data_IF_957792455774
#
_entry.id   IF_957792455774
#
_cell.length_a   1.000
_cell.length_b   1.000
_cell.length_c   1.000
_cell.angle_alpha   90.00
_cell.angle_beta   90.00
_cell.angle_gamma   90.00
#
_symmetry.space_group_name_H-M   'P 1'
#
loop_
_entity.id
_entity.type
_entity.pdbx_description
1 polymer ?
#
# COMPACT_ATOMS: atom_id res chain seq x y z
N UNK A 1 -56.69 12.06 24.01
CA UNK A 1 -55.55 11.91 24.55
C UNK A 1 -54.49 10.71 23.99
N UNK A 2 -53.51 10.81 22.92
CA UNK A 2 -52.93 9.78 22.52
C UNK A 2 -51.60 10.70 22.25
N UNK A 3 -50.54 9.50 23.20
CA UNK A 3 -49.15 9.95 22.64
C UNK A 3 -48.57 8.79 23.60
N UNK A 4 -47.45 8.16 23.02
CA UNK A 4 -45.79 7.85 23.20
C UNK A 4 -46.12 5.86 23.79
N UNK A 5 -46.40 5.38 22.76
CA UNK A 5 -45.34 3.67 23.16
C UNK A 5 -45.30 3.42 21.61
N UNK A 6 -44.94 3.66 20.63
CA UNK A 6 -44.63 3.21 19.88
C UNK A 6 -43.34 3.67 18.82
N UNK A 7 -42.34 4.34 19.70
CA UNK A 7 -40.73 5.19 19.26
C UNK A 7 -39.79 4.22 20.11
N UNK A 8 -39.95 3.42 20.63
CA UNK A 8 -38.71 2.39 21.26
C UNK A 8 -37.86 1.30 20.75
N UNK A 9 -38.66 0.64 19.86
CA UNK A 9 -38.53 -0.64 18.69
C UNK A 9 -37.24 -0.16 17.73
N UNK A 10 -37.81 0.80 17.25
CA UNK A 10 -37.69 0.78 15.22
C UNK A 10 -35.92 1.74 15.39
N UNK A 11 -35.69 1.68 16.45
CA UNK A 11 -34.10 2.53 16.72
C UNK A 11 -33.12 1.12 16.89
N UNK A 12 -32.95 0.58 16.83
CA UNK A 12 -32.23 -0.91 17.67
C UNK A 12 -31.83 -1.91 16.62
N UNK A 13 -32.87 -1.87 15.10
CA UNK A 13 -32.33 -2.54 14.07
C UNK A 13 -31.61 -2.33 12.77
N UNK A 14 -31.05 -1.24 12.62
CA UNK A 14 -30.87 -0.91 11.18
C UNK A 14 -29.62 -0.51 11.12
N UNK A 15 -28.56 -0.48 12.20
CA UNK A 15 -27.16 -0.60 12.46
C UNK A 15 -26.63 -1.56 11.95
N UNK A 16 -27.08 -2.51 11.14
CA UNK A 16 -26.57 -3.59 10.09
C UNK A 16 -25.30 -2.55 9.28
N UNK A 17 -24.17 -2.93 10.02
CA UNK A 17 -22.96 -2.44 8.65
C UNK A 17 -23.15 -2.85 7.23
N UNK A 18 -23.76 -1.62 6.92
CA UNK A 18 -23.51 -1.56 5.51
C UNK A 18 -23.36 0.08 5.05
N UNK A 19 -21.51 0.03 5.12
CA UNK A 19 -21.11 1.04 4.92
C UNK A 19 -21.13 1.70 3.46
N UNK A 20 -21.95 1.95 2.56
CA UNK A 20 -21.81 2.43 1.48
C UNK A 20 -21.02 3.35 0.66
N UNK A 21 -19.59 3.00 0.52
CA UNK A 21 -18.96 3.23 0.26
C UNK A 21 -19.44 3.34 -1.88
N UNK A 22 -19.76 4.35 -2.21
CA UNK A 22 -20.32 4.78 -3.79
C UNK A 22 -20.40 3.36 -4.40
N UNK A 23 -22.04 3.26 -4.48
CA UNK A 23 -22.64 2.08 -5.47
C UNK A 23 -22.07 0.35 -5.48
N UNK A 24 -21.50 0.24 -4.23
CA UNK A 24 -20.74 -0.89 -4.73
C UNK A 24 -21.01 -2.10 -3.31
N UNK A 25 -21.85 -2.90 -3.33
CA UNK A 25 -22.65 -4.12 -2.27
C UNK A 25 -21.27 -4.47 -1.84
N UNK A 26 -20.35 -4.49 -0.92
CA UNK A 26 -19.31 -5.42 -0.32
C UNK A 26 -19.86 -6.47 0.66
N UNK A 27 -19.08 -7.61 0.43
CA UNK A 27 -19.19 -8.56 1.21
C UNK A 27 -18.03 -8.89 2.41
N UNK A 28 -17.86 -8.73 3.48
CA UNK A 28 -16.55 -9.39 4.67
C UNK A 28 -16.15 -10.79 4.17
N UNK A 29 -15.17 -10.84 3.58
CA UNK A 29 -14.20 -12.13 3.50
C UNK A 29 -14.31 -12.74 4.60
N UNK A 30 -14.57 -13.67 5.03
CA UNK A 30 -14.16 -15.13 6.49
C UNK A 30 -12.90 -15.60 6.19
N UNK A 31 -12.54 -15.40 7.83
CA UNK A 31 -11.58 -16.31 7.97
C UNK A 31 -11.13 -17.59 7.34
N UNK A 32 -10.76 -18.04 6.11
CA UNK A 32 -9.92 -19.28 5.87
C UNK A 32 -9.72 -19.01 4.00
N UNK A 33 -9.16 -18.05 4.01
CA UNK A 33 -8.93 -17.72 2.61
C UNK A 33 -7.57 -17.07 2.01
N UNK A 34 -7.18 -17.06 1.04
CA UNK A 34 -5.92 -17.25 0.41
C UNK A 34 -4.89 -15.87 0.73
N UNK A 35 -5.97 -14.54 0.46
CA UNK A 35 -5.87 -13.69 0.70
C UNK A 35 -5.15 -13.43 2.82
N UNK A 36 -5.71 -14.08 3.52
CA UNK A 36 -5.62 -13.79 4.51
C UNK A 36 -3.74 -14.72 4.64
N UNK A 37 -4.02 -15.45 4.05
CA UNK A 37 -2.50 -16.75 4.52
C UNK A 37 -1.32 -15.78 3.39
N UNK A 38 -1.84 -14.76 2.43
CA UNK A 38 -1.15 -13.92 1.71
C UNK A 38 -0.58 -12.67 2.55
N UNK A 39 -1.59 -12.10 2.87
CA UNK A 39 -1.44 -11.15 4.35
C UNK A 39 -0.51 -11.72 5.15
N UNK A 40 -0.78 -12.48 5.83
CA UNK A 40 0.53 -13.08 6.88
C UNK A 40 1.82 -13.15 6.59
N UNK A 41 1.89 -14.02 5.35
CA UNK A 41 2.89 -14.09 4.79
C UNK A 41 3.60 -12.84 4.64
N UNK A 42 3.10 -11.58 4.11
CA UNK A 42 3.61 -9.84 4.00
C UNK A 42 3.89 -9.59 5.00
N UNK A 43 2.79 -9.77 5.84
CA UNK A 43 3.37 -9.22 7.36
C UNK A 43 4.48 -9.94 8.14
N UNK A 44 4.93 -11.00 8.42
CA UNK A 44 6.24 -12.00 8.85
C UNK A 44 6.97 -11.49 8.09
N UNK A 45 6.98 -11.10 7.08
CA UNK A 45 8.44 -10.65 5.82
C UNK A 45 8.46 -9.58 5.85
N UNK A 46 7.55 -8.58 5.81
CA UNK A 46 7.94 -7.45 6.12
C UNK A 46 9.17 -6.69 7.15
N UNK A 47 8.77 -7.05 8.07
CA UNK A 47 9.21 -6.85 9.67
C UNK A 47 10.46 -8.20 10.43
N UNK A 48 10.53 -9.21 9.42
CA UNK A 48 11.65 -9.59 10.22
C UNK A 48 12.79 -8.81 10.83
N UNK A 49 13.78 -9.91 12.18
CA UNK A 49 14.70 -9.26 12.57
C UNK A 49 16.08 -8.93 11.68
N UNK A 50 16.02 -8.46 10.62
CA UNK A 50 16.86 -8.06 9.70
C UNK A 50 16.73 -7.14 8.66
N UNK A 51 17.69 -6.43 8.86
CA UNK A 51 17.56 -4.84 8.45
C UNK A 51 17.90 -5.01 6.97
N UNK A 52 16.98 -5.35 5.84
CA UNK A 52 17.49 -5.11 4.39
C UNK A 52 18.25 -4.45 3.66
N UNK A 53 18.90 -4.58 2.73
CA UNK A 53 19.12 -3.46 1.46
C UNK A 53 18.55 -3.83 0.30
N UNK A 54 18.46 -2.50 -0.38
CA UNK A 54 17.70 -2.70 -1.68
C UNK A 54 17.89 -1.90 -3.04
N UNK A 55 18.18 -2.29 -3.82
CA UNK A 55 18.52 -1.48 -5.39
C UNK A 55 17.37 -1.27 -6.00
N UNK A 56 17.09 0.29 -6.09
CA UNK A 56 15.79 0.66 -6.60
C UNK A 56 16.38 1.73 -8.04
N UNK A 57 15.69 1.61 -8.90
CA UNK A 57 15.58 2.39 -10.24
C UNK A 57 14.60 3.05 -10.17
N UNK A 58 14.80 4.75 -10.48
CA UNK A 58 13.68 5.11 -10.15
C UNK A 58 13.60 6.48 -11.61
N UNK A 59 12.17 6.19 -11.75
CA UNK A 59 11.72 7.10 -13.22
C UNK A 59 10.92 7.88 -13.18
N UNK A 60 10.67 8.79 -13.64
CA UNK A 60 9.82 9.98 -13.54
C UNK A 60 9.34 10.04 -14.53
N UNK A 61 7.88 10.62 -15.14
CA UNK A 61 7.03 11.02 -15.94
C UNK A 61 7.46 12.54 -16.30
N UNK A 62 8.21 13.25 -15.54
CA UNK A 62 8.57 14.67 -15.85
C UNK A 62 9.85 14.23 -16.64
N UNK A 63 9.62 14.61 -17.87
CA UNK A 63 11.36 14.48 -18.81
C UNK A 63 12.41 15.22 -18.13
N UNK A 64 12.05 16.58 -17.27
CA UNK A 64 13.36 17.14 -16.27
C UNK A 64 14.25 16.66 -15.59
N UNK A 65 13.28 15.26 -15.02
CA UNK A 65 13.74 14.17 -14.22
C UNK A 65 14.46 13.12 -14.80
N UNK A 66 15.83 13.53 -14.45
CA UNK A 66 16.32 11.89 -15.03
C UNK A 66 16.13 10.76 -14.42
N UNK A 67 16.36 9.50 -14.92
CA UNK A 67 15.83 8.26 -13.71
C UNK A 67 17.60 8.36 -13.27
N UNK A 68 17.47 7.62 -12.16
CA UNK A 68 18.07 7.58 -11.10
C UNK A 68 18.48 6.18 -10.62
N UNK A 69 19.20 5.71 -9.96
CA UNK A 69 19.46 4.40 -9.15
C UNK A 69 20.14 4.66 -7.50
N UNK A 70 18.98 4.25 -6.84
CA UNK A 70 19.32 4.31 -5.39
C UNK A 70 19.47 2.84 -4.78
N UNK A 71 20.47 3.19 -4.19
CA UNK A 71 20.99 2.13 -3.45
C UNK A 71 20.91 2.20 -1.41
N UNK A 72 19.91 1.46 -0.77
CA UNK A 72 19.07 1.70 0.29
C UNK A 72 19.22 0.76 1.53
N UNK A 73 19.38 1.58 3.17
CA UNK A 73 19.60 0.19 3.90
C UNK A 73 18.78 0.20 5.12
N UNK A 74 17.41 -0.15 5.54
CA UNK A 74 17.34 -0.05 6.68
C UNK A 74 18.34 -0.30 8.00
N UNK A 75 17.73 1.05 8.84
CA UNK A 75 18.66 0.47 10.21
C UNK A 75 17.28 0.29 11.52
N UNK A 76 17.45 -0.17 12.61
CA UNK A 76 17.10 0.14 14.22
C UNK A 76 15.97 0.09 13.72
N UNK A 77 15.37 -1.65 13.21
CA UNK A 77 14.35 -2.33 13.25
C UNK A 77 13.64 -1.51 12.16
N UNK A 78 13.68 -1.11 11.62
CA UNK A 78 12.79 -0.29 10.27
C UNK A 78 12.37 1.01 10.61
N UNK A 79 13.37 1.84 11.94
CA UNK A 79 12.79 2.88 12.21
C UNK A 79 13.58 4.10 11.50
N UNK A 80 14.70 3.49 10.76
CA UNK A 80 15.71 4.55 9.71
C UNK A 80 15.92 3.79 8.62
N UNK A 81 15.90 4.56 7.38
CA UNK A 81 16.64 4.41 5.86
C UNK A 81 17.46 5.05 5.80
N UNK A 82 18.45 4.49 5.23
CA UNK A 82 19.69 5.46 4.71
C UNK A 82 20.12 4.85 3.12
N UNK A 83 19.60 5.99 2.08
CA UNK A 83 19.61 5.86 0.99
C UNK A 83 21.20 6.87 0.23
N UNK A 84 21.73 6.29 -0.74
CA UNK A 84 22.59 6.86 -2.13
C UNK A 84 22.09 6.95 -3.17
N UNK A 85 22.10 7.76 -3.68
CA UNK A 85 21.80 8.10 -4.99
C UNK A 85 22.91 7.59 -6.01
N UNK A 86 23.11 7.13 -6.60
CA UNK A 86 24.43 6.16 -7.52
C UNK A 86 24.15 6.61 -9.48
N UNK A 87 25.45 7.41 -9.15
CA UNK A 87 25.11 7.93 -10.81
C UNK A 87 25.30 6.85 -12.01
N UNK A 88 25.64 6.95 -13.21
CA UNK A 88 25.82 5.92 -14.18
C UNK A 88 27.25 5.25 -14.17
N UNK A 89 27.92 5.66 -13.82
CA UNK A 89 29.22 5.16 -13.12
C UNK A 89 29.69 4.77 -11.68
N UNK A 90 29.04 4.01 -10.98
CA UNK A 90 28.77 3.60 -9.84
C UNK A 90 29.45 4.49 -8.50
N UNK A 91 29.46 6.43 -9.07
CA UNK A 91 30.02 7.19 -8.07
C UNK A 91 28.41 7.45 -6.99
N UNK A 92 28.67 8.05 -5.92
CA UNK A 92 27.56 8.38 -5.13
C UNK A 92 27.32 10.28 -5.57
N UNK A 93 26.49 10.47 -5.98
CA UNK A 93 25.93 12.05 -5.93
C UNK A 93 25.63 12.77 -4.85
N UNK A 94 24.90 11.91 -4.10
CA UNK A 94 24.23 12.83 -2.62
C UNK A 94 23.62 11.50 -1.76
N UNK A 95 23.43 11.64 -0.74
CA UNK A 95 22.75 10.45 0.38
C UNK A 95 21.98 11.20 1.32
N UNK A 96 20.86 10.85 1.82
CA UNK A 96 20.05 10.98 2.77
C UNK A 96 19.55 9.75 3.53
N UNK A 97 19.26 10.23 4.56
CA UNK A 97 18.32 9.31 6.32
C UNK A 97 16.94 10.03 6.43
N UNK A 98 16.10 9.05 6.04
CA UNK A 98 14.76 9.04 6.75
C UNK A 98 15.01 8.63 8.11
N UNK A 99 14.68 9.29 9.05
CA UNK A 99 14.09 9.11 10.38
C UNK A 99 12.75 9.88 11.44
N UNK A 100 12.12 8.31 11.61
CA UNK A 100 10.77 8.77 11.68
C UNK A 100 10.15 9.83 10.35
N UNK A 101 9.82 10.77 10.42
CA UNK A 101 9.43 11.85 9.51
C UNK A 101 9.93 13.12 9.10
N UNK A 102 11.38 12.72 9.67
CA UNK A 102 12.45 13.78 9.17
C UNK A 102 13.59 13.11 8.33
N UNK A 103 14.05 13.83 7.92
CA UNK A 103 15.08 13.67 6.71
C UNK A 103 16.78 14.89 6.61
N UNK A 104 17.67 14.02 6.66
CA UNK A 104 18.48 14.87 6.45
C UNK A 104 19.31 14.24 5.56
N UNK A 105 20.08 15.56 4.54
CA UNK A 105 20.92 14.98 3.48
C UNK A 105 22.30 15.55 3.54
N UNK A 106 23.53 15.04 3.05
CA UNK A 106 24.35 15.00 2.21
C UNK A 106 25.05 14.92 1.13
N UNK A 107 25.57 16.24 0.60
CA UNK A 107 25.95 16.53 -1.09
C UNK A 107 27.30 16.30 -0.47
N UNK A 108 27.46 15.50 -1.54
CA UNK A 108 29.27 15.02 -2.22
C UNK A 108 30.14 16.05 -3.23
N UNK A 109 29.34 16.97 -3.67
CA UNK A 109 29.76 17.69 -4.95
C UNK A 109 28.71 19.05 -4.87
N UNK A 110 29.67 20.58 -5.40
CA UNK A 110 28.90 21.61 -5.35
C UNK A 110 28.23 21.52 -6.55
N UNK A 111 28.13 20.35 -7.61
CA UNK A 111 27.44 20.61 -8.86
C UNK A 111 26.52 19.51 -8.76
N UNK A 112 25.32 19.89 -7.70
CA UNK A 112 23.63 19.51 -7.76
C UNK A 112 23.45 20.86 -7.92
N UNK A 113 23.15 20.80 -9.73
CA UNK A 113 21.51 22.03 -9.62
C UNK A 113 21.02 21.07 -8.89
N UNK A 114 20.16 22.28 -7.78
CA UNK A 114 18.86 22.21 -7.29
C UNK A 114 17.84 21.27 -8.11
N UNK A 115 17.88 19.60 -7.37
CA UNK A 115 17.51 18.77 -8.56
C UNK A 115 15.78 18.64 -7.36
N UNK A 116 14.73 19.47 -8.57
CA UNK A 116 13.42 19.06 -7.64
C UNK A 116 13.04 17.60 -7.65
N UNK A 117 13.86 16.81 -8.41
CA UNK A 117 12.99 15.07 -8.78
C UNK A 117 13.74 14.53 -6.92
N UNK A 118 15.16 14.47 -6.72
CA UNK A 118 15.30 14.16 -5.81
C UNK A 118 14.86 14.33 -3.94
N UNK A 119 14.72 15.63 -4.12
CA UNK A 119 14.22 16.92 -3.13
C UNK A 119 12.62 16.43 -3.32
N UNK A 120 11.94 16.05 -4.11
CA UNK A 120 10.27 16.00 -4.24
C UNK A 120 10.02 14.52 -3.66
N UNK A 121 11.19 13.63 -4.20
CA UNK A 121 10.84 11.91 -3.49
C UNK A 121 11.64 11.64 -2.26
N UNK A 122 12.13 12.47 -2.17
CA UNK A 122 12.62 12.26 -0.69
C UNK A 122 11.90 12.83 0.29
N UNK A 123 10.87 14.21 -0.11
CA UNK A 123 10.08 15.19 0.88
C UNK A 123 8.59 13.63 0.80
N UNK A 124 8.44 12.88 0.10
CA UNK A 124 7.46 11.79 0.11
C UNK A 124 7.82 10.83 0.85
N UNK A 125 8.94 10.57 0.86
CA UNK A 125 9.39 9.32 1.76
C UNK A 125 9.50 9.83 3.14
N UNK A 126 9.89 11.38 3.87
CA UNK A 126 9.55 12.02 4.55
C UNK A 126 8.45 12.12 5.26
N UNK A 127 7.61 12.30 4.26
CA UNK A 127 6.00 11.97 4.85
C UNK A 127 5.04 10.89 5.27
N UNK A 128 5.85 9.84 4.74
CA UNK A 128 5.68 8.68 4.86
C UNK A 128 6.07 8.12 6.00
N UNK A 129 7.47 8.39 6.08
CA UNK A 129 8.37 8.15 7.12
C UNK A 129 9.30 7.06 7.11
N UNK A 130 10.25 6.84 7.94
CA UNK A 130 10.66 5.08 7.74
C UNK A 130 10.16 3.93 7.76
N UNK A 131 9.52 3.85 9.02
CA UNK A 131 8.73 2.65 9.02
C UNK A 131 7.56 2.11 8.18
N UNK A 132 6.61 3.42 7.47
CA UNK A 132 5.48 3.09 6.89
C UNK A 132 6.36 3.13 5.44
N UNK A 133 7.15 3.54 5.48
CA UNK A 133 8.07 3.43 3.95
C UNK A 133 8.41 1.62 3.45
N UNK A 134 8.89 1.19 4.56
CA UNK A 134 9.25 -0.52 4.80
C UNK A 134 7.15 -1.10 4.06
N UNK A 135 6.60 -0.41 4.61
CA UNK A 135 4.98 -1.18 4.28
C UNK A 135 4.62 -1.31 3.15
N UNK A 136 4.52 0.18 2.49
CA UNK A 136 4.80 0.72 1.62
C UNK A 136 5.34 -0.43 0.34
N UNK A 137 6.49 -0.34 0.61
CA UNK A 137 7.69 -1.42 -0.53
C UNK A 137 7.43 -2.49 -0.24
N UNK A 138 6.70 -3.21 0.80
CA UNK A 138 6.48 -4.40 0.66
C UNK A 138 4.94 -4.88 0.56
N UNK A 139 4.02 -3.95 0.23
CA UNK A 139 2.53 -4.03 0.23
C UNK A 139 2.00 -4.29 1.59
N UNK A 140 2.54 -4.48 2.34
CA UNK A 140 1.43 -4.33 3.94
C UNK A 140 0.43 -3.09 4.30
N UNK A 141 0.63 -2.09 3.75
CA UNK A 141 -0.39 -1.19 3.71
C UNK A 141 -1.83 -1.74 3.95
N UNK A 142 -1.99 -2.50 2.50
CA UNK A 142 -3.11 -3.05 1.85
C UNK A 142 -3.91 -3.77 2.89
N UNK A 143 -3.16 -4.24 4.14
CA UNK A 143 -3.54 -5.60 4.73
C UNK A 143 -3.38 -5.14 6.02
N UNK A 144 -3.48 -3.56 6.63
CA UNK A 144 -3.11 -3.19 8.02
C UNK A 144 -4.55 -3.13 8.20
N UNK A 145 -5.00 -3.74 9.82
CA UNK A 145 -6.31 -3.24 10.49
C UNK A 145 -6.57 -2.41 11.63
N UNK A 146 -6.50 -1.35 11.91
CA UNK A 146 -6.19 -0.62 12.39
C UNK A 146 -7.70 0.01 13.56
N UNK A 147 -9.21 -0.17 12.10
CA UNK A 147 -10.29 0.20 12.52
C UNK A 147 -11.06 -1.13 12.69
N UNK A 148 -12.09 -0.81 13.66
CA UNK A 148 -13.43 -1.71 13.18
C UNK A 148 -14.04 -2.49 12.15
N UNK A 149 -14.07 -1.13 11.20
CA UNK A 149 -14.51 -1.09 9.44
C UNK A 149 -13.83 -1.80 8.70
N UNK A 150 -11.84 -2.11 8.98
CA UNK A 150 -11.15 -2.36 8.12
C UNK A 150 -11.90 -3.45 7.92
N UNK A 151 -11.05 -4.19 6.69
CA UNK A 151 -11.14 -5.42 6.43
C UNK A 151 -11.12 -5.78 4.88
N UNK A 152 -11.59 -7.01 4.55
CA UNK A 152 -11.26 -7.38 2.87
C UNK A 152 -12.55 -7.49 2.78
N UNK A 153 -13.30 -7.48 1.23
CA UNK A 153 -14.12 -7.22 0.68
C UNK A 153 -14.49 -8.36 -0.55
N UNK A 154 -15.07 -8.72 -0.83
CA UNK A 154 -15.79 -9.32 -2.13
C UNK A 154 -16.64 -8.13 -2.39
N UNK A 155 -16.67 -7.79 -3.83
CA UNK A 155 -18.04 -7.39 -4.58
C UNK A 155 -18.73 -8.30 -4.73
N UNK A 156 -20.34 -7.42 -4.30
CA UNK A 156 -21.35 -9.03 -4.51
C UNK A 156 -21.90 -8.17 -5.77
N UNK A 157 -21.83 -9.24 -7.00
CA UNK A 157 -23.25 -8.91 -8.20
C UNK A 157 -23.98 -9.42 -8.41
N UNK A 158 -24.69 -8.57 -8.20
CA UNK A 158 -26.05 -9.19 -8.54
C UNK A 158 -26.69 -9.65 -9.70
N UNK A 159 -27.09 -10.84 -10.26
CA UNK A 159 -27.16 -11.22 -11.76
C UNK A 159 -28.90 -11.36 -11.32
N UNK A 160 -29.41 -10.07 -12.02
CA UNK A 160 -30.92 -10.35 -12.18
C UNK A 160 -31.64 -11.55 -10.66
N UNK A 161 -31.92 -10.86 -9.61
CA UNK A 161 -33.02 -11.80 -9.24
C UNK A 161 -32.89 -12.23 -7.90
N UNK A 162 -31.22 -13.05 -8.27
CA UNK A 162 -30.58 -13.88 -7.26
C UNK A 162 -29.18 -13.48 -6.88
N UNK A 163 -29.18 -12.68 -6.25
CA UNK A 163 -27.74 -12.39 -4.76
C UNK A 163 -27.38 -13.99 -4.62
N UNK A 164 -26.68 -14.42 -5.67
CA UNK A 164 -24.97 -15.10 -5.27
C UNK A 164 -23.88 -14.41 -4.58
N UNK A 165 -23.58 -14.82 -3.82
CA UNK A 165 -22.52 -15.00 -3.35
C UNK A 165 -21.88 -15.97 -4.44
N UNK A 166 -20.78 -15.15 -5.02
CA UNK A 166 -20.27 -15.93 -5.77
C UNK A 166 -18.96 -17.08 -5.34
N UNK A 167 -19.64 -18.04 -4.75
CA UNK A 167 -18.67 -19.33 -4.06
C UNK A 167 -19.41 -20.78 -5.19
N UNK A 168 -19.68 -20.59 -6.21
CA UNK A 168 -20.18 -21.27 -7.32
C UNK A 168 -19.01 -22.57 -6.49
N UNK A 169 -19.88 -24.14 -6.29
CA UNK A 169 -18.93 -25.04 -5.59
C UNK A 169 -18.37 -25.53 -7.53
N UNK A 170 -16.85 -25.21 -7.26
CA UNK A 170 -16.39 -25.35 -8.82
C UNK A 170 -14.80 -26.34 -8.07
N UNK A 171 -14.55 -27.46 -8.17
CA UNK A 171 -13.13 -27.85 -8.55
C UNK A 171 -12.44 -26.27 -8.81
N UNK A 172 -11.09 -26.23 -8.21
CA UNK A 172 -10.13 -25.50 -8.61
C UNK A 172 -9.66 -25.51 -10.19
N UNK A 173 -9.84 -24.64 -11.24
CA UNK A 173 -8.87 -23.61 -11.39
C UNK A 173 -9.42 -22.63 -11.57
N UNK A 174 -9.37 -21.46 -11.01
CA UNK A 174 -9.62 -19.83 -11.60
C UNK A 174 -8.72 -18.97 -10.89
N UNK A 175 -7.52 -19.08 -11.81
CA UNK A 175 -6.21 -18.14 -11.70
C UNK A 175 -6.18 -17.19 -11.05
N UNK A 176 -7.13 -16.22 -11.46
CA UNK A 176 -7.05 -14.67 -10.54
C UNK A 176 -8.30 -14.40 -9.40
N UNK A 177 -7.96 -14.15 -8.41
CA UNK A 177 -9.42 -13.34 -7.37
C UNK A 177 -9.19 -11.69 -7.01
N UNK A 178 -10.27 -10.86 -7.32
CA UNK A 178 -10.63 -9.98 -6.83
C UNK A 178 -10.98 -9.18 -5.47
N UNK A 179 -10.38 -8.81 -4.14
CA UNK A 179 -11.06 -8.10 -3.28
C UNK A 179 -10.61 -6.75 -3.25
N UNK A 180 -11.44 -6.03 -2.86
CA UNK A 180 -11.49 -4.64 -2.53
C UNK A 180 -10.56 -5.00 -0.33
N UNK A 181 -9.95 -3.87 -0.54
CA UNK A 181 -9.48 -3.68 0.88
C UNK A 181 -9.51 -2.51 1.72
N UNK A 182 -10.02 -2.47 2.59
CA UNK A 182 -10.36 -0.88 3.39
C UNK A 182 -9.39 -0.90 4.65
N UNK A 183 -8.20 -0.21 4.83
CA UNK A 183 -7.35 -0.33 5.79
C UNK A 183 -6.89 1.17 6.11
N UNK A 184 -6.65 1.47 7.74
CA UNK A 184 -6.27 2.50 8.05
C UNK A 184 -4.88 2.75 8.58
N UNK A 185 -4.19 3.46 8.06
CA UNK A 185 -2.57 3.54 8.60
C UNK A 185 -2.85 5.27 9.57
N UNK A 186 -1.37 4.89 10.45
CA UNK A 186 -1.39 6.28 10.98
C UNK A 186 0.41 6.74 10.57
N UNK A 187 -0.08 7.75 9.71
CA UNK A 187 1.17 8.66 9.62
C UNK A 187 1.11 10.03 10.37
N UNK A 188 2.29 10.03 10.75
CA UNK A 188 2.08 11.59 11.38
C UNK A 188 1.18 11.80 12.13
N UNK A 189 0.96 10.79 12.89
CA UNK A 189 -0.24 11.04 13.40
C UNK A 189 -2.07 11.22 13.19
N UNK A 190 -1.67 11.39 12.00
CA UNK A 190 -2.97 11.20 11.47
C UNK A 190 -3.62 9.67 10.94
N UNK A 191 -4.44 9.61 11.12
CA UNK A 191 -5.26 8.36 10.82
C UNK A 191 -5.83 8.54 8.78
N UNK A 192 -4.87 7.58 8.54
CA UNK A 192 -4.81 7.41 6.28
C UNK A 192 -5.83 6.47 6.25
N UNK A 193 -7.02 6.65 5.83
CA UNK A 193 -7.71 5.43 5.14
C UNK A 193 -7.29 5.38 4.01
N UNK A 194 -6.89 3.81 3.95
CA UNK A 194 -6.24 3.47 1.83
C UNK A 194 -7.06 2.34 1.45
N UNK A 195 -7.43 2.59 0.62
CA UNK A 195 -8.54 1.42 0.03
C UNK A 195 -7.91 1.16 -1.36
N UNK A 196 -7.50 -0.19 -1.21
CA UNK A 196 -6.86 -1.13 -2.33
C UNK A 196 -7.87 -2.01 -2.91
N UNK A 197 -7.94 -1.94 -4.35
CA UNK A 197 -8.13 -2.92 -5.45
C UNK A 197 -6.80 -4.13 -5.05
N UNK A 198 -7.37 -4.89 -4.89
CA UNK A 198 -6.69 -6.18 -4.88
C UNK A 198 -6.59 -7.25 -5.50
N UNK A 199 -5.60 -7.70 -7.08
CA UNK A 199 -5.74 -8.94 -7.65
C UNK A 199 -4.81 -9.90 -7.08
N UNK A 200 -5.14 -11.20 -7.03
CA UNK A 200 -4.04 -12.06 -6.93
C UNK A 200 -4.37 -13.31 -7.63
N UNK A 201 -2.99 -13.60 -8.59
CA UNK A 201 -3.22 -14.85 -9.47
C UNK A 201 -2.12 -16.13 -8.94
N UNK A 202 -2.70 -17.56 -8.83
CA UNK A 202 -2.26 -18.34 -8.33
C UNK A 202 -0.82 -18.36 -9.54
N UNK A 203 0.18 -18.36 -9.16
CA UNK A 203 1.27 -19.13 -10.33
C UNK A 203 2.45 -19.76 -9.59
N UNK A 204 2.53 -21.28 -9.90
CA UNK A 204 3.07 -22.22 -9.08
C UNK A 204 2.84 -22.08 -7.75
N UNK A 205 4.01 -22.25 -7.08
CA UNK A 205 4.04 -21.89 -5.59
C UNK A 205 3.66 -21.01 -4.82
N UNK A 206 3.64 -19.96 -5.48
CA UNK A 206 3.32 -18.65 -4.87
C UNK A 206 1.98 -17.92 -5.96
N UNK A 207 1.55 -16.83 -5.45
CA UNK A 207 0.77 -15.92 -5.91
C UNK A 207 2.08 -13.97 -6.07
N UNK A 208 1.16 -14.30 -7.46
CA UNK A 208 1.32 -12.66 -8.31
C UNK A 208 0.20 -11.44 -7.73
N UNK A 209 1.07 -10.72 -6.90
CA UNK A 209 -0.34 -9.68 -6.70
C UNK A 209 -0.10 -8.43 -7.64
N UNK A 210 -1.21 -7.86 -7.07
CA UNK A 210 -1.69 -6.34 -8.10
C UNK A 210 -2.15 -5.82 -7.19
N UNK A 211 -1.66 -4.23 -6.46
CA UNK A 211 -2.91 -3.43 -5.65
C UNK A 211 -2.84 -2.28 -6.21
N UNK A 212 -4.13 -1.87 -6.63
CA UNK A 212 -4.10 -0.59 -6.82
C UNK A 212 -4.98 0.24 -5.62
N UNK A 213 -4.06 1.34 -5.37
CA UNK A 213 -4.50 1.71 -3.58
C UNK A 213 -4.29 3.20 -4.04
N UNK A 214 -5.74 3.60 -3.12
CA UNK A 214 -5.68 5.36 -2.94
C UNK A 214 -6.01 5.45 -1.60
N UNK A 215 -5.04 6.64 -0.92
CA UNK A 215 -5.14 7.45 0.11
C UNK A 215 -5.86 8.27 0.48
N UNK A 216 -6.59 8.39 1.54
CA UNK A 216 -7.85 9.25 1.85
C UNK A 216 -7.12 9.82 3.12
N UNK A 217 -7.07 11.38 3.21
CA UNK A 217 -6.70 11.82 4.40
C UNK A 217 -7.59 12.44 5.45
N UNK A 218 -7.94 12.12 6.45
CA UNK A 218 -8.53 12.27 7.22
C UNK A 218 -10.27 12.08 7.14
N UNK A 219 -11.62 12.86 7.96
CA UNK A 219 -12.59 11.88 7.65
C UNK A 219 -13.27 12.71 6.24
N UNK A 220 -13.01 13.46 5.74
CA UNK A 220 -13.45 14.40 4.62
C UNK A 220 -12.67 14.73 4.01
N UNK A 221 -11.62 14.40 3.37
CA UNK A 221 -10.49 14.49 1.95
C UNK A 221 -11.20 13.82 0.40
N UNK A 222 -11.88 13.94 0.03
CA UNK A 222 -12.66 13.88 -1.79
C UNK A 222 -11.74 13.39 -2.54
N UNK A 223 -10.12 14.09 -2.09
CA UNK A 223 -9.12 14.43 -3.14
C UNK A 223 -8.07 13.42 -2.38
N UNK A 224 -7.50 12.65 -3.18
CA UNK A 224 -6.23 11.93 -2.87
C UNK A 224 -5.48 12.14 -3.32
N UNK A 225 -4.30 13.06 -3.41
CA UNK A 225 -2.71 13.18 -4.08
C UNK A 225 -2.27 11.92 -4.28
N UNK A 226 -2.43 10.90 -3.49
CA UNK A 226 -1.39 10.22 -3.78
C UNK A 226 -2.04 8.66 -4.15
N UNK A 227 -2.05 8.06 -5.04
CA UNK A 227 -2.20 6.74 -5.77
C UNK A 227 -1.35 6.06 -5.90
N UNK A 228 -1.32 4.37 -4.97
CA UNK A 228 -0.02 3.87 -5.15
C UNK A 228 -0.44 2.67 -5.85
N UNK A 229 0.59 2.11 -6.81
CA UNK A 229 0.38 1.09 -7.78
C UNK A 229 1.55 0.08 -7.22
N UNK A 230 1.25 -1.26 -6.01
CA UNK A 230 2.55 -1.65 -5.62
C UNK A 230 2.19 -3.07 -6.61
N UNK A 231 3.46 -3.67 -7.11
CA UNK A 231 3.33 -5.10 -7.87
C UNK A 231 4.40 -6.02 -7.12
N UNK A 232 4.09 -7.21 -6.90
CA UNK A 232 4.75 -8.42 -6.10
C UNK A 232 4.28 -9.93 -6.21
N UNK A 233 5.30 -10.29 -6.03
CA UNK A 233 5.03 -12.52 -5.92
C UNK A 233 5.44 -12.36 -4.67
N UNK A 234 3.86 -12.88 -3.87
CA UNK A 234 4.59 -13.87 -2.37
C UNK A 234 4.69 -15.13 -2.61
N UNK A 235 5.71 -15.82 -2.31
CA UNK A 235 5.62 -17.14 -1.91
C UNK A 235 5.97 -17.46 -0.53
N UNK A 236 5.49 -18.48 0.11
CA UNK A 236 5.61 -19.26 1.42
C UNK A 236 6.71 -18.56 2.44
N UNK A 237 7.97 -18.12 2.09
CA UNK A 237 8.94 -17.82 3.01
C UNK A 237 10.00 -16.38 2.22
N UNK A 238 9.43 -15.71 1.58
CA UNK A 238 9.66 -14.70 0.43
C UNK A 238 8.65 -14.19 -0.11
N UNK A 239 8.66 -12.47 -0.45
CA UNK A 239 8.10 -11.48 -0.95
C UNK A 239 8.89 -10.80 -1.79
N UNK A 240 8.49 -10.92 -2.74
CA UNK A 240 9.75 -9.85 -4.25
C UNK A 240 9.09 -8.89 -4.56
N UNK A 241 8.87 -7.74 -4.04
CA UNK A 241 8.47 -6.18 -4.64
C UNK A 241 8.97 -6.18 -6.22
N UNK A 242 8.49 -5.45 -7.04
CA UNK A 242 8.55 -5.81 -8.25
C UNK A 242 8.34 -4.19 -8.79
N UNK A 243 7.55 -3.34 -8.49
CA UNK A 243 7.11 -2.69 -8.69
C UNK A 243 6.54 -1.22 -7.83
N UNK A 244 6.52 -0.30 -7.76
CA UNK A 244 5.79 0.26 -6.78
C UNK A 244 5.63 2.02 -7.38
N UNK A 245 4.37 2.96 -7.88
CA UNK A 245 4.18 3.72 -8.83
C UNK A 245 3.42 4.76 -7.82
N UNK A 246 4.18 5.81 -7.71
CA UNK A 246 3.39 6.95 -7.00
C UNK A 246 2.55 7.89 -8.30
N UNK A 247 1.73 8.14 -8.11
CA UNK A 247 1.39 9.49 -8.22
C UNK A 247 0.93 10.82 -7.77
N UNK A 248 1.79 11.88 -7.94
CA UNK A 248 1.49 13.09 -7.09
C UNK A 248 1.03 14.26 -7.60
N UNK A 249 0.19 14.77 -7.80
CA UNK A 249 -0.71 15.74 -8.68
C UNK A 249 0.00 15.48 -9.85
N UNK A 250 0.36 15.99 -10.96
CA UNK A 250 0.84 15.61 -12.32
C UNK A 250 1.81 14.43 -12.54
N UNK A 251 2.28 14.31 -11.71
CA UNK A 251 3.94 13.79 -11.73
C UNK A 251 3.68 12.15 -11.41
N UNK A 252 4.31 11.42 -11.99
CA UNK A 252 3.96 9.87 -11.90
C UNK A 252 5.38 9.52 -11.59
N UNK A 253 6.11 8.67 -10.51
CA UNK A 253 6.99 8.24 -10.08
C UNK A 253 6.92 6.52 -10.11
N UNK A 254 7.68 5.94 -10.64
CA UNK A 254 8.12 4.79 -10.68
C UNK A 254 9.49 4.37 -10.24
N UNK A 255 9.28 3.31 -8.91
CA UNK A 255 10.25 2.60 -8.56
C UNK A 255 10.22 1.35 -8.65
N UNK A 256 11.25 0.51 -9.17
CA UNK A 256 11.72 -0.68 -9.41
C UNK A 256 12.23 -1.48 -8.14
N UNK A 257 12.16 -1.61 -7.29
CA UNK A 257 12.75 -2.15 -6.07
C UNK A 257 13.61 -3.98 -6.49
N UNK A 258 14.54 -3.68 -5.72
CA UNK A 258 15.07 -5.06 -5.98
C UNK A 258 15.82 -5.13 -4.22
N UNK A 259 15.09 -6.09 -3.72
CA UNK A 259 16.01 -6.43 -2.28
C UNK A 259 16.70 -7.06 -2.28
N UNK A 260 17.75 -7.33 -1.73
CA UNK A 260 19.37 -8.20 -1.58
C UNK A 260 19.75 -7.82 -0.21
N UNK A 261 20.39 -9.70 0.16
CA UNK A 261 20.30 -9.58 1.69
C UNK A 261 19.56 -9.75 2.47
#
# INVERSE_FOLDING_TARGET
>A
MCFNYFHAIIILFLFSSCTTMRSRQLERVQEDNAVTRVSATINSLCFQDKNPQFLADINSSNFRVPSFQLEAIWENSFAQLKGSVVGPLGEEYSSFEVKGNKIDYTFHSESVSDNDALNQMTSVFAKIGSKNLRKFLCGSYAFEKLNEVDGIFTEVKTVDGNSFNSEINLAPISNKRQFITISTLVIDNNEVEVQSNLSLERKGLGYSLVMNSQFYYGPFSKESDVRVRWAGYALADNVYPTELTFKIGTDIYTINVTEYQ
#
